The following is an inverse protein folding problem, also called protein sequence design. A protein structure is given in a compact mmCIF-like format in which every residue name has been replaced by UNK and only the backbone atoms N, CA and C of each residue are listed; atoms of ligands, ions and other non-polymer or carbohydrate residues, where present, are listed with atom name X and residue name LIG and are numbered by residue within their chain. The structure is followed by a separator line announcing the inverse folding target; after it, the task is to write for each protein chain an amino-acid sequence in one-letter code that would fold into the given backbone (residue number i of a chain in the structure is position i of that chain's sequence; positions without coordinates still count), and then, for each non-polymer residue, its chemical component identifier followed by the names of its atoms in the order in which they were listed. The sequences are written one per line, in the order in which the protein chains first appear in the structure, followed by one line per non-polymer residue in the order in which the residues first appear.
data_IF_697006320917
#
_entry.id   IF_697006320917
#
_cell.length_a   1.000
_cell.length_b   1.000
_cell.length_c   1.000
_cell.angle_alpha   90.00
_cell.angle_beta   90.00
_cell.angle_gamma   90.00
#
_symmetry.space_group_name_H-M   'P 1'
#
loop_
_entity.id
_entity.type
_entity.pdbx_description
1 polymer ?
#
# COMPACT_ATOMS: atom_id res chain seq x y z
N UNK A 1 -1.13 -6.41 -11.16
CA UNK A 1 0.08 -6.64 -10.48
C UNK A 1 -0.39 -5.01 -8.87
N UNK A 2 -1.03 -5.48 -7.57
CA UNK A 2 -1.28 -4.39 -6.99
C UNK A 2 -0.17 -4.76 -5.97
N UNK A 3 -0.09 -3.83 -5.12
CA UNK A 3 0.56 -3.79 -3.82
C UNK A 3 -0.38 -3.43 -2.57
N UNK A 4 -0.61 -4.19 -1.68
CA UNK A 4 -1.32 -4.34 -0.68
C UNK A 4 -1.10 -3.79 0.67
N UNK A 5 -1.61 -1.86 0.48
CA UNK A 5 -1.44 -1.11 1.63
C UNK A 5 -2.04 -0.79 2.80
N UNK A 6 -1.49 -1.14 3.96
CA UNK A 6 -2.55 -0.51 5.25
C UNK A 6 -2.40 0.88 5.86
N UNK A 7 -3.53 1.52 6.37
CA UNK A 7 -3.50 2.47 6.97
C UNK A 7 -4.89 2.50 7.83
N UNK A 8 -4.37 3.45 9.14
CA UNK A 8 -5.45 3.82 9.85
C UNK A 8 -5.86 5.05 9.91
N UNK A 9 -5.23 6.15 9.00
CA UNK A 9 -5.35 7.11 8.43
C UNK A 9 -6.32 7.47 7.21
N UNK A 10 -6.66 7.07 6.84
CA UNK A 10 -7.68 6.92 5.35
C UNK A 10 -7.61 8.25 4.48
N UNK A 11 -8.27 9.26 5.30
CA UNK A 11 -8.39 10.79 4.93
C UNK A 11 -6.94 11.17 4.68
N UNK A 12 -5.91 10.33 5.08
CA UNK A 12 -4.46 11.21 4.12
C UNK A 12 -4.18 10.10 2.72
N UNK A 13 -4.57 9.40 2.44
CA UNK A 13 -4.57 8.38 1.10
C UNK A 13 -4.40 8.91 0.24
N UNK A 14 -4.98 10.48 -0.40
CA UNK A 14 -4.81 11.03 -1.40
C UNK A 14 -3.92 12.09 -1.29
N UNK A 15 -3.21 12.36 -0.36
CA UNK A 15 -1.55 12.53 -0.14
C UNK A 15 -0.47 11.58 -0.20
N UNK A 16 -0.74 10.39 -0.70
CA UNK A 16 -0.05 9.27 -1.01
C UNK A 16 0.86 9.83 -1.91
N UNK A 17 2.41 9.49 -1.68
CA UNK A 17 3.31 9.77 -2.48
C UNK A 17 4.09 8.17 -2.65
N UNK A 18 4.44 7.62 -1.97
CA UNK A 18 5.23 6.20 -1.85
C UNK A 18 5.13 5.04 -1.06
N UNK A 19 5.27 4.06 -1.49
CA UNK A 19 4.75 3.34 -0.74
C UNK A 19 6.04 2.25 -0.02
N UNK A 20 5.90 2.90 1.63
CA UNK A 20 7.62 1.72 2.52
C UNK A 20 7.23 0.95 2.64
N UNK A 21 8.38 -0.10 2.31
CA UNK A 21 8.28 -1.86 2.38
C UNK A 21 9.50 -1.53 3.13
N UNK A 22 9.40 -2.99 4.07
CA UNK A 22 10.75 -3.27 5.04
C UNK A 22 11.89 -4.10 3.98
N UNK A 23 13.46 -3.52 3.91
CA UNK A 23 14.33 -4.28 3.32
C UNK A 23 14.34 -5.86 3.53
N UNK A 24 14.26 -5.67 4.76
CA UNK A 24 14.62 -7.25 5.05
C UNK A 24 13.30 -8.62 4.86
N UNK A 25 12.32 -7.82 4.65
CA UNK A 25 10.89 -8.86 4.72
C UNK A 25 10.79 -9.70 3.13
N UNK A 26 10.22 -10.66 3.78
CA UNK A 26 9.61 -11.59 2.15
C UNK A 26 8.59 -11.03 1.53
N UNK A 27 8.37 -10.70 1.04
CA UNK A 27 6.76 -10.29 -0.16
C UNK A 27 6.83 -11.66 -0.64
N UNK A 28 5.09 -11.84 -0.31
CA UNK A 28 4.34 -12.50 -1.66
C UNK A 28 3.91 -12.17 -2.41
N UNK A 29 4.09 -12.78 -4.00
CA UNK A 29 2.69 -12.40 -4.48
C UNK A 29 1.97 -13.42 -4.77
N UNK A 30 1.03 -12.73 -4.47
CA UNK A 30 -0.29 -13.96 -4.13
C UNK A 30 -1.35 -13.54 -5.20
N UNK A 31 -1.43 -14.56 -5.90
CA UNK A 31 -2.85 -14.58 -6.96
C UNK A 31 -4.20 -14.94 -6.20
N UNK A 32 -4.93 -14.44 -6.14
CA UNK A 32 -6.25 -14.31 -5.44
C UNK A 32 -7.55 -13.98 -6.67
N UNK A 33 -8.60 -14.72 -6.90
CA UNK A 33 -9.52 -14.18 -8.05
C UNK A 33 -9.14 -13.76 -8.94
N UNK A 34 -7.82 -14.23 -9.81
CA UNK A 34 -7.32 -13.78 -11.07
C UNK A 34 -6.29 -12.58 -11.30
N UNK A 35 -6.48 -12.19 -9.79
CA UNK A 35 -5.70 -10.78 -9.88
C UNK A 35 -4.14 -11.46 -8.85
N UNK A 36 -3.27 -10.49 -9.04
CA UNK A 36 -1.99 -10.74 -8.67
C UNK A 36 -1.30 -9.58 -7.27
N UNK A 37 -1.58 -9.61 -6.07
CA UNK A 37 -1.14 -8.94 -5.31
C UNK A 37 0.03 -9.25 -4.26
N UNK A 38 0.66 -8.03 -4.12
CA UNK A 38 2.17 -8.58 -3.20
C UNK A 38 1.29 -7.74 -1.57
N UNK A 39 2.36 -8.52 -0.71
CA UNK A 39 1.62 -8.16 0.70
C UNK A 39 2.88 -8.90 1.39
N UNK A 40 3.55 -8.65 2.51
CA UNK A 40 4.55 -9.39 3.68
C UNK A 40 3.74 -11.01 3.72
N UNK A 41 5.00 -12.28 3.37
CA UNK A 41 4.45 -13.34 3.36
C UNK A 41 3.87 -14.05 4.60
N UNK A 42 4.04 -13.34 5.74
CA UNK A 42 4.05 -13.65 7.85
C UNK A 42 2.56 -13.06 7.20
N UNK A 43 2.19 -11.90 6.73
CA UNK A 43 0.86 -11.49 7.31
C UNK A 43 -0.29 -11.77 6.09
N UNK A 44 0.35 -12.82 4.87
CA UNK A 44 -0.94 -13.51 3.79
C UNK A 44 -1.93 -14.11 4.50
N UNK A 45 -1.35 -15.07 5.67
CA UNK A 45 -2.41 -15.92 6.10
C UNK A 45 -3.75 -15.10 6.75
N UNK A 46 -3.20 -14.50 7.55
CA UNK A 46 -4.13 -13.02 7.99
C UNK A 46 -4.68 -12.35 7.21
N UNK A 47 -3.86 -11.82 6.10
CA UNK A 47 -5.56 -11.04 5.18
C UNK A 47 -5.94 -11.48 4.37
N UNK A 48 -5.49 -12.79 3.85
CA UNK A 48 -6.77 -14.01 3.61
C UNK A 48 -8.08 -14.48 4.70
N UNK A 49 -7.85 -14.24 5.69
CA UNK A 49 -8.82 -14.66 6.45
C UNK A 49 -9.35 -13.52 6.80
N UNK A 50 -8.66 -11.74 7.03
CA UNK A 50 -9.70 -10.92 6.93
C UNK A 50 -10.48 -10.19 5.99
N UNK A 51 -9.75 -10.83 4.43
CA UNK A 51 -10.72 -11.17 3.64
C UNK A 51 -11.84 -11.55 2.90
N UNK A 52 -11.74 -12.84 3.67
CA UNK A 52 -12.62 -14.12 3.40
C UNK A 52 -12.27 -14.55 1.65
N UNK A 53 -10.99 -14.82 1.57
CA UNK A 53 -10.53 -15.15 0.51
C UNK A 53 -10.47 -16.99 0.70
N UNK A 54 -11.18 -17.78 0.23
CA UNK A 54 -10.76 -19.21 0.58
C UNK A 54 -9.71 -19.43 -0.31
N UNK A 55 -9.67 -19.22 -1.51
CA UNK A 55 -8.58 -19.57 -2.16
C UNK A 55 -7.19 -18.78 -2.59
N UNK A 56 -6.57 -18.94 -2.81
CA UNK A 56 -5.32 -18.04 -3.02
C UNK A 56 -4.22 -18.85 -3.31
N UNK A 57 -3.17 -18.56 -4.11
CA UNK A 57 -1.70 -19.28 -4.77
C UNK A 57 -0.71 -18.12 -4.56
N UNK A 58 0.16 -18.88 -3.64
CA UNK A 58 1.59 -18.11 -3.74
C UNK A 58 2.38 -18.24 -4.83
N UNK A 59 2.45 -17.30 -5.96
CA UNK A 59 2.81 -17.38 -7.20
C UNK A 59 4.41 -17.21 -6.54
N UNK A 60 5.13 -16.71 -6.03
CA UNK A 60 6.60 -16.22 -5.79
C UNK A 60 6.65 -15.58 -4.54
N UNK A 61 8.19 -15.63 -4.22
CA UNK A 61 8.68 -14.57 -2.76
C UNK A 61 9.66 -14.03 -3.28
N UNK A 62 10.27 -12.69 -3.00
CA UNK A 62 11.23 -11.30 -3.00
C UNK A 62 11.56 -10.97 -2.02
N UNK A 63 12.57 -10.56 -1.85
CA UNK A 63 13.30 -9.93 -0.82
C UNK A 63 12.62 -8.17 -0.67
N UNK A 64 12.22 -7.19 0.33
CA UNK A 64 11.44 -5.83 0.23
C UNK A 64 12.52 -5.11 -0.42
N UNK A 65 14.26 -5.41 -0.27
CA UNK A 65 14.92 -4.30 -1.12
C UNK A 65 15.39 -4.51 -2.67
N UNK A 66 14.31 -5.68 -3.25
CA UNK A 66 14.30 -6.00 -4.56
C UNK A 66 12.85 -5.38 -5.42
N UNK A 67 12.18 -4.91 -4.33
CA UNK A 67 11.23 -3.88 -4.91
C UNK A 67 11.05 -2.51 -4.74
N UNK A 68 12.74 -1.78 -4.14
CA UNK A 68 12.41 -0.91 -4.33
C UNK A 68 12.33 -0.08 -6.36
N UNK A 69 11.91 0.54 -5.46
CA UNK A 69 11.81 2.32 -6.78
C UNK A 69 10.97 1.37 -7.87
N UNK A 70 9.99 0.10 -7.68
CA UNK A 70 9.13 -0.36 -8.37
C UNK A 70 7.62 0.74 -8.35
N UNK A 71 7.38 1.08 -9.47
CA UNK A 71 6.28 2.29 -9.92
C UNK A 71 4.68 1.11 -9.58
N UNK A 72 4.08 2.04 -8.97
CA UNK A 72 2.77 1.49 -8.75
C UNK A 72 1.53 3.13 -9.31
N UNK A 73 0.21 2.88 -9.53
CA UNK A 73 -0.34 3.51 -10.46
C UNK A 73 -0.97 4.07 -8.91
N UNK A 74 -0.93 5.17 -8.39
CA UNK A 74 -1.74 6.04 -7.11
C UNK A 74 -3.11 5.56 -7.30
N UNK A 75 -3.90 5.39 -6.63
CA UNK A 75 -5.63 5.07 -6.52
C UNK A 75 -6.25 6.37 -6.67
N UNK A 76 -5.89 7.51 -7.16
CA UNK A 76 -7.18 8.45 -6.82
C UNK A 76 -6.18 9.91 -7.95
N UNK A 77 -5.03 9.90 -7.81
CA UNK A 77 -4.23 10.57 -9.11
C UNK A 77 -3.57 9.78 -9.81
N UNK A 78 -4.00 10.10 -10.86
CA UNK A 78 -3.38 9.37 -11.91
C UNK A 78 -2.17 9.01 -12.56
N UNK A 79 -1.14 9.23 -11.89
CA UNK A 79 0.09 9.13 -11.37
C UNK A 79 1.09 8.14 -11.10
N UNK A 80 2.20 7.43 -11.14
CA UNK A 80 2.80 6.71 -10.27
C UNK A 80 3.60 6.63 -9.18
N UNK A 81 3.54 6.33 -8.12
CA UNK A 81 4.04 6.60 -6.55
C UNK A 81 5.08 5.21 -6.75
N UNK A 82 6.33 5.44 -6.12
CA UNK A 82 7.63 4.39 -6.14
C UNK A 82 7.34 3.94 -4.77
N UNK A 83 7.48 2.41 -4.80
CA UNK A 83 7.96 1.67 -3.47
C UNK A 83 9.18 2.12 -3.10
N UNK A 84 9.17 1.76 -1.70
CA UNK A 84 10.40 3.09 -1.20
C UNK A 84 11.14 2.02 0.17
N UNK A 85 12.10 2.18 0.64
CA UNK A 85 12.81 1.44 1.59
C UNK A 85 12.73 2.21 3.11
N UNK A 86 11.84 1.68 3.89
CA UNK A 86 11.90 2.41 5.29
C UNK A 86 11.53 1.33 6.62
N UNK A 87 12.54 1.17 7.52
CA UNK A 87 12.49 0.61 8.53
C UNK A 87 11.48 0.92 9.91
N UNK A 88 10.31 1.97 9.69
CA UNK A 88 9.56 2.07 10.23
C UNK A 88 8.03 1.39 9.81
N UNK A 89 8.16 0.31 8.73
CA UNK A 89 7.77 -0.80 8.37
C UNK A 89 7.45 -1.90 9.22
N UNK A 90 6.44 -2.50 10.31
CA UNK A 90 6.60 -3.78 10.76
C UNK A 90 5.14 -4.67 10.49
N UNK A 91 5.55 -5.83 11.14
CA UNK A 91 4.80 -6.85 10.72
C UNK A 91 3.43 -7.10 11.77
N UNK A 92 4.08 -6.18 12.83
CA UNK A 92 2.30 -6.28 13.63
C UNK A 92 1.42 -5.87 13.75
N UNK A 93 0.95 -5.08 12.91
CA UNK A 93 -0.08 -4.62 11.77
C UNK A 93 -0.31 -4.75 10.77
N UNK A 94 -1.37 -4.96 10.09
CA UNK A 94 -1.44 -4.57 8.35
C UNK A 94 -1.07 -5.29 7.34
N UNK A 95 -0.42 -4.96 5.95
CA UNK A 95 0.11 -6.13 5.08
C UNK A 95 1.38 -5.93 5.00
N UNK A 96 2.65 -5.59 6.20
CA UNK A 96 4.00 -4.99 5.44
C UNK A 96 4.20 -4.00 4.32
N UNK A 97 3.07 -3.53 4.28
CA UNK A 97 3.54 -2.07 3.35
C UNK A 97 2.54 -1.04 3.60
N UNK A 98 3.29 -0.26 4.30
CA UNK A 98 2.89 1.46 4.38
C UNK A 98 2.75 2.30 3.23
N UNK A 99 1.39 3.52 2.84
CA UNK A 99 1.66 4.24 2.46
C UNK A 99 2.31 5.35 2.89
N UNK A 100 2.50 6.20 2.09
CA UNK A 100 4.29 7.22 2.76
C UNK A 100 3.09 8.39 2.21
N UNK A 101 2.74 9.76 3.32
CA UNK A 101 2.42 10.76 2.99
C UNK A 101 3.01 11.85 3.56
N UNK A 102 4.27 12.77 3.00
CA UNK A 102 5.09 13.06 3.74
C UNK A 102 4.56 14.77 4.45
N UNK A 103 3.60 14.92 4.35
CA UNK A 103 2.41 15.99 4.61
C UNK A 103 2.01 15.58 5.67
N UNK A 104 1.91 14.83 6.35
CA UNK A 104 0.73 14.31 6.84
C UNK A 104 1.73 13.08 8.39
N UNK A 105 2.56 12.72 8.26
CA UNK A 105 3.87 12.01 9.38
C UNK A 105 5.09 12.11 9.58
N UNK A 106 5.35 11.73 11.01
CA UNK A 106 6.90 12.58 10.83
C UNK A 106 7.87 11.54 10.21
N UNK A 107 7.59 10.34 10.40
CA UNK A 107 7.85 8.94 9.55
C UNK A 107 8.49 8.95 8.03
N UNK A 108 7.10 9.40 7.32
CA UNK A 108 6.95 10.00 6.02
C UNK A 108 7.47 10.93 5.23
N UNK A 109 7.86 12.06 6.37
CA UNK A 109 8.69 13.27 6.27
C UNK A 109 9.98 13.09 6.16
N UNK A 110 10.96 12.06 7.24
CA UNK A 110 12.04 11.74 7.23
C UNK A 110 12.76 11.00 6.19
N UNK A 111 11.55 9.81 5.79
CA UNK A 111 11.90 8.96 4.32
C UNK A 111 11.47 9.86 3.31
N UNK A 112 10.35 10.33 2.91
CA UNK A 112 9.74 11.95 1.90
C UNK A 112 11.35 12.57 1.59
N UNK A 113 11.69 12.96 2.69
CA UNK A 113 13.23 13.95 2.59
C UNK A 113 14.56 12.82 1.63
N UNK A 114 14.59 11.67 2.69
CA UNK A 114 15.94 10.87 1.80
C UNK A 114 15.25 10.42 0.11
N UNK A 115 14.11 10.48 0.12
CA UNK A 115 13.94 10.04 -1.51
C UNK A 115 13.74 10.84 -2.42
N UNK A 116 13.43 12.24 -1.78
CA UNK A 116 13.12 13.59 -2.66
C UNK A 116 11.78 13.53 -2.97
N UNK A 117 10.69 13.25 -1.83
CA UNK A 117 9.53 12.85 -2.64
C UNK A 117 8.47 14.43 -2.56
N UNK A 118 7.56 14.48 -3.14
CA UNK A 118 6.70 15.73 -2.77
C UNK A 118 5.72 15.78 -1.74
N UNK A 119 6.14 16.74 -0.92
CA UNK A 119 5.01 17.21 0.20
C UNK A 119 3.93 17.70 -0.36
N UNK A 120 2.88 16.94 -0.02
CA UNK A 120 1.36 17.62 -0.45
C UNK A 120 0.58 17.89 0.91
N UNK A 121 0.57 18.72 1.72
CA UNK A 121 -0.07 19.52 2.75
C UNK A 121 -1.00 20.11 2.67
N UNK A 122 -1.95 20.23 1.69
CA UNK A 122 -3.48 20.93 1.21
C UNK A 122 -3.85 19.95 0.65
N UNK A 123 -5.09 18.94 0.98
CA UNK A 123 -5.84 18.02 0.42
C UNK A 123 -7.03 19.07 0.03
N UNK A 124 -7.49 19.19 -1.37
CA UNK A 124 -8.30 19.66 -1.94
C UNK A 124 -9.49 19.43 -1.16
N UNK A 125 -10.70 19.93 -0.93
CA UNK A 125 -12.39 19.41 -0.89
C UNK A 125 -12.70 17.89 -1.63
N UNK A 126 -12.08 18.26 -2.89
CA UNK A 126 -12.34 17.30 -4.11
C UNK A 126 -11.22 15.70 -3.93
N UNK A 127 -10.13 15.76 -2.98
CA UNK A 127 -10.35 14.36 -2.19
C UNK A 127 -10.98 13.32 -2.25
N UNK A 128 -12.14 13.34 -1.39
CA UNK A 128 -13.11 12.59 -1.09
C UNK A 128 -14.25 12.08 -2.04
N UNK A 129 -14.36 12.76 -3.18
CA UNK A 129 -15.15 12.07 -4.23
C UNK A 129 -14.71 11.38 -5.48
N UNK A 130 -13.59 11.29 -5.73
CA UNK A 130 -12.70 10.58 -6.70
C UNK A 130 -12.79 8.96 -6.43
N UNK A 131 -13.75 8.57 -7.19
CA UNK A 131 -14.10 7.26 -7.30
C UNK A 131 -12.90 6.57 -8.05
N UNK A 132 -12.92 5.98 -7.45
CA UNK A 132 -11.35 4.28 -7.42
C UNK A 132 -11.90 3.71 -8.38
N UNK A 133 -11.52 4.08 -9.61
CA UNK A 133 -11.63 2.71 -10.30
C UNK A 133 -10.15 2.43 -10.60
N UNK A 134 -10.65 0.52 -10.62
CA UNK A 134 -9.13 -0.67 -10.48
C UNK A 134 -7.92 0.27 -11.13
N UNK A 135 -6.91 0.37 -9.83
CA UNK A 135 -5.45 1.06 -9.99
C UNK A 135 -4.44 0.56 -9.00
N UNK A 136 -4.00 -0.40 -9.72
CA UNK A 136 -2.43 -0.97 -9.35
C UNK A 136 -2.16 -1.06 -7.79
N UNK A 137 -3.04 -0.94 -7.27
CA UNK A 137 -2.65 -0.23 -5.32
C UNK A 137 -4.06 -0.50 -4.16
N UNK A 138 -3.83 -1.53 -3.31
CA UNK A 138 -5.03 -2.25 -3.01
C UNK A 138 -4.91 -1.59 -1.57
N UNK A 139 -6.16 -1.00 -1.22
CA UNK A 139 -5.83 -0.51 0.58
C UNK A 139 -6.78 -1.26 1.64
N UNK A 140 -6.17 -1.44 2.13
CA UNK A 140 -6.63 -2.15 3.21
C UNK A 140 -6.49 -0.80 5.10
N UNK A 141 -7.42 -1.25 5.35
CA UNK A 141 -7.98 -0.42 6.42
C UNK A 141 -8.56 -1.30 7.67
N UNK A 142 -8.26 -0.46 9.10
CA UNK A 142 -8.76 -0.88 10.27
C UNK A 142 -9.85 -1.26 10.29
N UNK A 143 -11.21 -0.13 9.55
CA UNK A 143 -12.95 -0.41 9.67
C UNK A 143 -12.96 -1.97 8.58
N UNK A 144 -13.93 -2.92 8.99
CA UNK A 144 -14.22 -4.11 8.55
C UNK A 144 -15.17 -3.78 6.95
N UNK A 145 -15.36 -2.49 6.51
CA UNK A 145 -15.98 -2.01 5.55
C UNK A 145 -15.21 -1.53 4.39
N UNK A 146 -13.92 -1.38 4.08
CA UNK A 146 -13.09 -1.02 2.79
C UNK A 146 -12.08 -2.04 1.95
N UNK A 147 -12.86 -3.17 1.90
CA UNK A 147 -12.25 -4.00 0.83
C UNK A 147 -13.27 -3.79 -0.47
N UNK A 148 -14.58 -3.05 -0.57
CA UNK A 148 -15.41 -2.69 -0.92
C UNK A 148 -15.39 -1.35 -1.83
N UNK A 149 -14.45 -0.40 -1.21
CA UNK A 149 -14.47 1.39 -1.45
C UNK A 149 -13.61 1.66 -2.76
N UNK A 150 -13.11 0.67 -3.69
CA UNK A 150 -12.06 0.56 -4.58
C UNK A 150 -12.83 -0.25 -5.87
N UNK A 151 -13.94 -1.47 -5.58
CA UNK A 151 -14.61 -1.88 -6.75
C UNK A 151 -16.12 -0.90 -6.95
N UNK A 152 -16.01 0.14 -7.70
CA UNK A 152 -17.35 0.69 -8.11
C UNK A 152 -17.46 -0.33 -9.62
#
# INVERSE_FOLDING_TARGET
MSLVIWTTTPWTLPANRAISLAPDFDYALVQIDGQAVILAKDLVESVMQRIGAAEYTILGTVKGAELELLRFTHPFMGFDVPAILGDHVTLDAGTGAVHTAPGHGPDDYVIGQKYGLKRLTRLGRTALTCQAHIQRLTVLTSSKRTISLLNC
#
